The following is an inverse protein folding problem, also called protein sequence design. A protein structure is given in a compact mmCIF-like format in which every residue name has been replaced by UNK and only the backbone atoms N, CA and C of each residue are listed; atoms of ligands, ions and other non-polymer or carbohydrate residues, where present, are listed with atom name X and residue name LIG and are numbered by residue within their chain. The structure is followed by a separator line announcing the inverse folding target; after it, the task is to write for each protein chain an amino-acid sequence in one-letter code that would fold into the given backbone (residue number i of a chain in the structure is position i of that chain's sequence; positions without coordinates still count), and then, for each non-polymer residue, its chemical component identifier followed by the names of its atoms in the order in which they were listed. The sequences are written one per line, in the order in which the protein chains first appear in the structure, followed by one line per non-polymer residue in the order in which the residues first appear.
data_IF_003604422556
#
_entry.id   IF_003604422556
#
_cell.length_a   1.000
_cell.length_b   1.000
_cell.length_c   1.000
_cell.angle_alpha   90.00
_cell.angle_beta   90.00
_cell.angle_gamma   90.00
#
_symmetry.space_group_name_H-M   'P 1'
#
loop_
_entity.id
_entity.type
_entity.pdbx_description
1 polymer ?
#
# COMPACT_ATOMS: atom_id res chain seq x y z
N UNK A 1 30.21 27.82 13.70
CA UNK A 1 29.97 28.86 14.65
C UNK A 1 29.26 29.85 13.11
N UNK A 2 28.08 30.52 13.60
CA UNK A 2 27.92 31.31 12.17
C UNK A 2 27.91 32.77 13.10
N UNK A 3 28.52 33.86 12.03
CA UNK A 3 28.71 34.73 12.47
C UNK A 3 27.18 35.67 13.06
N UNK A 4 27.33 36.31 13.93
CA UNK A 4 25.87 37.73 14.06
C UNK A 4 25.26 38.00 13.00
N UNK A 5 25.88 39.12 12.49
CA UNK A 5 25.18 39.68 11.42
C UNK A 5 24.50 38.55 10.61
N UNK A 6 25.20 36.76 10.40
CA UNK A 6 24.44 36.13 9.35
C UNK A 6 23.08 35.58 10.19
N UNK A 7 23.73 35.48 11.67
CA UNK A 7 22.25 35.30 12.49
C UNK A 7 21.00 36.38 12.50
N UNK A 8 21.55 37.16 12.64
CA UNK A 8 20.62 38.25 12.52
C UNK A 8 19.76 38.43 11.47
N UNK A 9 20.33 38.35 10.13
CA UNK A 9 19.83 38.04 8.97
C UNK A 9 18.32 37.24 8.84
N UNK A 10 18.88 35.42 8.92
CA UNK A 10 18.20 34.37 9.14
C UNK A 10 16.96 34.95 10.13
N UNK A 11 17.18 35.29 11.41
CA UNK A 11 15.50 35.43 12.36
C UNK A 11 15.07 36.51 11.69
N UNK A 12 15.34 37.74 11.11
CA UNK A 12 14.60 38.36 10.59
C UNK A 12 13.80 38.03 9.79
N UNK A 13 14.75 37.35 8.39
CA UNK A 13 13.87 36.54 7.80
C UNK A 13 13.52 35.14 7.65
N UNK A 14 13.39 34.73 9.16
CA UNK A 14 12.50 33.61 9.66
C UNK A 14 11.13 33.26 8.86
N UNK A 15 10.27 33.84 8.36
CA UNK A 15 9.22 33.87 7.72
C UNK A 15 9.23 32.63 6.50
N UNK A 16 10.38 33.57 5.55
CA UNK A 16 10.92 33.42 4.08
C UNK A 16 11.65 32.05 4.71
N UNK A 17 12.09 31.43 5.37
CA UNK A 17 12.89 30.10 5.82
C UNK A 17 11.24 29.05 6.48
N UNK A 18 10.56 29.61 6.64
CA UNK A 18 9.32 28.62 7.55
C UNK A 18 8.77 28.36 6.02
N UNK A 19 8.74 28.94 5.13
CA UNK A 19 7.72 28.78 4.07
C UNK A 19 8.49 27.74 2.93
N UNK A 20 9.84 28.08 3.08
CA UNK A 20 10.50 27.15 2.11
C UNK A 20 10.44 25.51 3.31
N UNK A 21 10.60 25.44 4.74
CA UNK A 21 10.26 24.07 5.14
C UNK A 21 8.80 23.31 5.02
N UNK A 22 7.62 24.32 4.87
CA UNK A 22 6.35 23.64 4.72
C UNK A 22 6.34 23.03 3.16
N UNK A 23 7.08 23.98 2.35
CA UNK A 23 7.09 23.42 1.01
C UNK A 23 8.09 21.58 0.83
N UNK A 24 9.09 22.19 1.82
CA UNK A 24 10.06 20.63 1.93
C UNK A 24 8.69 19.75 2.63
N UNK A 25 7.80 19.88 3.30
CA UNK A 25 6.95 18.81 4.29
C UNK A 25 5.92 18.57 3.39
N UNK A 26 5.34 19.40 2.43
CA UNK A 26 4.54 19.13 1.50
C UNK A 26 4.63 18.01 0.76
N UNK A 27 6.06 18.03 0.01
CA UNK A 27 6.90 17.29 -0.85
C UNK A 27 7.35 16.16 -0.17
N UNK A 28 7.59 15.85 0.81
CA UNK A 28 8.01 14.61 1.50
C UNK A 28 6.75 14.00 1.97
N UNK A 29 5.48 14.49 2.25
CA UNK A 29 4.20 14.21 2.39
C UNK A 29 3.60 13.65 1.12
N UNK A 30 4.07 14.00 0.17
CA UNK A 30 3.52 13.89 -1.39
C UNK A 30 4.68 12.39 -1.32
N UNK A 31 5.98 12.29 -1.03
CA UNK A 31 6.33 10.88 -1.28
C UNK A 31 6.16 10.07 -0.65
N UNK A 32 5.78 10.55 1.05
CA UNK A 32 5.05 9.38 1.37
C UNK A 32 3.77 8.49 0.87
N UNK A 33 2.99 9.66 0.37
CA UNK A 33 1.37 8.95 -0.33
C UNK A 33 2.40 8.25 -1.43
N UNK A 34 3.06 8.81 -2.48
CA UNK A 34 3.22 8.02 -3.60
C UNK A 34 3.76 6.33 -3.07
N UNK A 35 4.86 6.08 -2.20
CA UNK A 35 4.75 5.05 -1.55
C UNK A 35 4.38 3.72 -1.11
N UNK A 36 3.10 5.05 -0.19
CA UNK A 36 2.28 3.82 -0.18
C UNK A 36 1.59 3.50 -1.44
N UNK A 37 0.76 4.43 -2.10
CA UNK A 37 0.09 3.75 -3.44
C UNK A 37 0.71 2.49 -4.24
N UNK A 38 2.38 2.60 -4.08
CA UNK A 38 3.29 1.79 -4.91
C UNK A 38 3.16 0.10 -3.72
N UNK A 39 3.24 0.37 -2.11
CA UNK A 39 3.10 -0.62 -1.62
C UNK A 39 1.74 -1.41 -2.32
N UNK A 40 0.61 -0.54 -2.18
CA UNK A 40 -0.68 -1.45 -2.61
C UNK A 40 -0.64 -1.95 -3.85
N UNK A 41 0.12 -1.36 -5.01
CA UNK A 41 0.13 -1.98 -6.04
C UNK A 41 0.88 -3.02 -6.14
N UNK A 42 1.77 -3.17 -5.69
CA UNK A 42 2.69 -4.42 -5.58
C UNK A 42 2.00 -5.58 -4.74
N UNK A 43 1.28 -5.20 -3.42
CA UNK A 43 0.05 -6.46 -2.96
C UNK A 43 -0.57 -6.91 -3.85
N UNK A 44 -1.16 -5.89 -4.83
CA UNK A 44 -2.35 -6.22 -5.77
C UNK A 44 -1.57 -7.10 -6.49
N UNK A 45 -0.02 -7.41 -7.46
CA UNK A 45 0.32 -7.62 -7.99
C UNK A 45 0.87 -9.29 -7.57
N UNK A 46 1.05 -9.43 -6.67
CA UNK A 46 1.32 -10.48 -5.53
C UNK A 46 -0.06 -11.34 -5.56
N UNK A 47 -0.79 -10.92 -5.12
CA UNK A 47 -1.63 -11.52 -5.08
C UNK A 47 -2.50 -11.74 -6.64
N UNK A 48 -2.16 -11.23 -8.01
CA UNK A 48 -2.25 -11.48 -8.71
C UNK A 48 -1.40 -12.68 -9.51
N UNK A 49 -0.24 -12.71 -9.14
CA UNK A 49 0.55 -13.98 -9.90
C UNK A 49 0.47 -15.12 -9.66
N UNK A 50 -0.56 -15.64 -8.66
CA UNK A 50 -0.83 -17.61 -8.93
C UNK A 50 -2.03 -17.27 -10.15
N UNK A 51 -2.45 -16.70 -10.52
CA UNK A 51 -3.36 -16.52 -11.65
C UNK A 51 -3.40 -15.71 -12.88
N UNK A 52 -1.64 -15.35 -13.33
CA UNK A 52 -0.81 -15.30 -14.54
C UNK A 52 -1.20 -16.10 -15.45
N UNK A 53 -1.62 -16.93 -15.23
CA UNK A 53 -1.86 -18.31 -17.02
C UNK A 53 -3.13 -17.92 -17.28
N UNK A 54 -3.83 -17.05 -16.35
CA UNK A 54 -5.51 -17.22 -16.43
C UNK A 54 -5.56 -16.18 -17.66
N UNK A 55 -6.10 -16.94 -19.00
CA UNK A 55 -6.54 -15.94 -20.51
C UNK A 55 -7.92 -15.10 -20.65
N UNK A 56 -8.80 -15.53 -19.35
CA UNK A 56 -10.16 -14.84 -19.38
C UNK A 56 -10.14 -13.78 -18.23
N UNK A 57 -10.80 -12.21 -18.30
CA UNK A 57 -11.10 -11.59 -17.47
C UNK A 57 -11.40 -12.12 -15.77
N UNK A 58 -11.35 -11.22 -14.95
CA UNK A 58 -11.13 -11.62 -13.91
C UNK A 58 -12.64 -11.91 -13.26
N UNK A 59 -13.60 -10.91 -13.83
CA UNK A 59 -14.82 -10.88 -13.75
C UNK A 59 -15.87 -11.64 -14.80
N UNK A 60 -14.77 -12.80 -15.33
CA UNK A 60 -15.81 -14.09 -16.02
C UNK A 60 -16.58 -14.78 -14.98
N UNK A 61 -18.38 -14.73 -15.43
CA UNK A 61 -19.36 -15.22 -14.89
C UNK A 61 -20.34 -15.91 -15.09
N UNK A 62 -19.38 -16.58 -16.23
CA UNK A 62 -20.40 -17.76 -17.19
C UNK A 62 -21.64 -17.47 -18.16
N UNK A 63 -22.91 -18.69 -18.70
CA UNK A 63 -23.61 -17.63 -19.63
C UNK A 63 -24.54 -17.99 -18.70
N UNK A 64 -25.87 -17.78 -19.67
CA UNK A 64 -27.31 -18.16 -19.24
C UNK A 64 -27.16 -19.52 -18.00
N UNK A 65 -26.52 -20.70 -18.91
CA UNK A 65 -26.84 -21.56 -17.97
C UNK A 65 -25.33 -22.30 -17.05
N UNK A 66 -24.45 -22.07 -17.65
CA UNK A 66 -23.23 -21.89 -17.09
C UNK A 66 -22.77 -21.05 -15.70
N UNK A 67 -22.27 -21.22 -14.57
CA UNK A 67 -21.72 -20.32 -13.71
C UNK A 67 -20.52 -20.47 -13.48
N UNK A 68 -18.96 -19.69 -13.04
CA UNK A 68 -18.10 -19.52 -13.10
C UNK A 68 -17.70 -19.34 -11.93
N UNK A 69 -16.89 -20.16 -10.79
CA UNK A 69 -16.30 -20.45 -9.53
C UNK A 69 -15.14 -20.10 -10.35
N UNK A 70 -14.29 -19.35 -9.21
CA UNK A 70 -12.48 -18.98 -9.24
C UNK A 70 -12.41 -18.72 -7.68
N UNK A 71 -11.21 -19.62 -7.28
CA UNK A 71 -10.57 -19.30 -6.13
C UNK A 71 -9.64 -20.03 -5.65
N UNK A 72 -9.08 -20.67 -4.55
CA UNK A 72 -7.69 -20.94 -4.07
C UNK A 72 -8.42 -22.17 -2.77
N UNK A 73 -7.87 -23.22 -2.87
CA UNK A 73 -7.71 -24.27 -2.60
C UNK A 73 -5.93 -24.84 -1.55
N UNK A 74 -5.82 -25.51 -0.87
CA UNK A 74 -4.73 -25.94 0.35
C UNK A 74 -3.94 -26.13 -1.32
N UNK A 75 -2.45 -26.42 -0.65
CA UNK A 75 -0.96 -26.34 -1.70
C UNK A 75 -1.24 -27.92 -2.32
N UNK A 76 -0.58 -28.42 -3.34
CA UNK A 76 -0.29 -29.17 -4.19
C UNK A 76 -1.74 -30.36 -4.39
N UNK A 77 -2.33 -29.94 -4.48
CA UNK A 77 -3.85 -30.18 -5.43
C UNK A 77 -3.77 -30.39 -6.58
N UNK A 78 -3.94 -31.43 -7.92
CA UNK A 78 -3.90 -31.52 -8.93
C UNK A 78 -5.73 -31.85 -9.46
N UNK A 79 -5.85 -31.63 -10.45
CA UNK A 79 -7.25 -31.58 -11.00
C UNK A 79 -7.89 -33.03 -11.16
N UNK A 80 -7.09 -33.99 -10.73
CA UNK A 80 -8.27 -35.64 -10.41
C UNK A 80 -8.29 -35.15 -8.93
N UNK A 81 -7.32 -34.87 -8.13
CA UNK A 81 -7.06 -35.25 -6.71
C UNK A 81 -8.32 -33.96 -6.28
N UNK A 82 -9.00 -32.80 -6.56
CA UNK A 82 -9.88 -31.83 -6.51
C UNK A 82 -11.61 -33.12 -7.11
N UNK A 83 -11.07 -33.15 -8.31
CA UNK A 83 -12.40 -33.89 -8.70
C UNK A 83 -13.39 -35.55 -7.54
N UNK A 84 -11.53 -36.35 -7.13
CA UNK A 84 -12.14 -36.92 -6.37
C UNK A 84 -12.62 -36.61 -5.08
N UNK A 85 -12.02 -35.17 -4.62
CA UNK A 85 -12.68 -34.63 -3.59
C UNK A 85 -14.38 -34.46 -3.35
N UNK A 86 -14.36 -33.82 -4.76
CA UNK A 86 -15.87 -33.23 -5.39
C UNK A 86 -16.95 -34.40 -5.20
N UNK A 87 -16.52 -35.83 -6.03
CA UNK A 87 -17.01 -36.74 -6.37
C UNK A 87 -17.68 -37.49 -4.55
N UNK A 88 -16.41 -37.60 -4.01
CA UNK A 88 -16.86 -38.30 -2.67
C UNK A 88 -17.98 -37.66 -2.20
N UNK A 89 -18.07 -35.97 -2.08
CA UNK A 89 -18.59 -35.11 -1.29
C UNK A 89 -19.79 -35.21 -1.50
N UNK A 90 -20.19 -35.28 -3.22
CA UNK A 90 -21.47 -34.76 -4.26
C UNK A 90 -21.51 -35.79 -5.12
N UNK A 91 -21.79 -37.15 -5.16
CA UNK A 91 -21.26 -38.12 -6.27
C UNK A 91 -22.61 -37.70 -7.17
N UNK A 92 -23.31 -36.86 -7.15
CA UNK A 92 -24.69 -36.52 -8.18
C UNK A 92 -24.42 -35.65 -9.14
N UNK A 93 -22.59 -34.61 -8.60
CA UNK A 93 -22.64 -33.87 -9.85
C UNK A 93 -21.68 -34.20 -10.69
N UNK A 94 -22.29 -33.74 -11.99
CA UNK A 94 -21.48 -34.62 -13.07
C UNK A 94 -21.24 -33.74 -14.23
N UNK A 95 -22.07 -32.59 -13.79
CA UNK A 95 -21.73 -31.25 -15.07
C UNK A 95 -20.87 -29.91 -14.90
N UNK A 96 -19.71 -30.52 -14.31
CA UNK A 96 -18.67 -29.65 -13.88
C UNK A 96 -16.97 -29.86 -14.72
N UNK A 97 -16.45 -28.64 -15.06
CA UNK A 97 -14.92 -28.81 -15.35
C UNK A 97 -14.06 -27.68 -14.27
N UNK A 98 -13.42 -28.55 -13.54
CA UNK A 98 -11.83 -28.00 -12.80
C UNK A 98 -10.76 -27.83 -13.66
N UNK A 99 -10.32 -26.75 -13.47
CA UNK A 99 -8.96 -26.67 -14.23
C UNK A 99 -8.27 -25.51 -12.99
N UNK A 100 -6.94 -26.58 -13.18
CA UNK A 100 -6.12 -25.71 -12.20
C UNK A 100 -5.07 -24.69 -12.80
N UNK A 101 -5.48 -23.63 -12.15
CA UNK A 101 -4.25 -22.39 -13.09
C UNK A 101 -3.31 -22.29 -12.67
N UNK A 102 -2.98 -23.11 -11.38
CA UNK A 102 -1.30 -22.49 -10.66
C UNK A 102 -1.61 -23.25 -9.40
N UNK A 103 -0.37 -24.20 -9.13
CA UNK A 103 -0.12 -25.00 -7.96
C UNK A 103 0.78 -24.48 -7.19
N UNK A 104 1.33 -24.14 -5.92
CA UNK A 104 2.41 -24.33 -4.93
C UNK A 104 2.65 -24.42 -3.97
N UNK A 105 3.34 -24.29 -3.44
CA UNK A 105 3.84 -24.55 -1.54
C UNK A 105 2.78 -23.75 -0.78
N UNK A 106 1.65 -23.24 -1.49
CA UNK A 106 1.02 -22.25 -0.46
C UNK A 106 -0.39 -22.75 -0.83
N UNK A 107 -0.51 -22.37 -2.43
CA UNK A 107 -1.93 -22.70 -2.33
C UNK A 107 -2.17 -23.03 -3.67
N UNK A 108 -3.25 -23.85 -4.24
CA UNK A 108 -3.54 -24.61 -5.66
C UNK A 108 -4.92 -23.65 -6.12
N UNK A 109 -4.64 -22.58 -6.99
CA UNK A 109 -5.63 -21.67 -7.95
C UNK A 109 -6.54 -22.59 -8.42
N UNK A 110 -7.55 -22.49 -8.86
CA UNK A 110 -8.72 -23.26 -9.78
C UNK A 110 -9.67 -22.17 -10.39
N UNK A 111 -9.91 -22.45 -11.55
CA UNK A 111 -10.80 -21.96 -12.37
C UNK A 111 -11.77 -23.12 -12.43
N UNK A 112 -13.23 -22.87 -12.39
CA UNK A 112 -14.65 -23.78 -12.33
C UNK A 112 -15.66 -23.27 -13.29
N UNK A 113 -16.09 -24.14 -13.88
CA UNK A 113 -17.21 -23.89 -14.85
C UNK A 113 -18.10 -25.09 -14.53
N UNK A 114 -19.27 -24.77 -14.02
CA UNK A 114 -20.80 -25.81 -13.88
C UNK A 114 -21.89 -25.46 -13.99
N UNK A 115 -22.69 -26.56 -14.13
CA UNK A 115 -24.53 -25.56 -14.40
C UNK A 115 -24.61 -24.59 -13.19
N UNK A 116 -25.67 -23.32 -13.34
CA UNK A 116 -25.72 -22.73 -12.74
C UNK A 116 -26.58 -23.54 -11.23
N UNK A 117 -27.44 -24.72 -11.61
CA UNK A 117 -28.20 -25.72 -11.08
C UNK A 117 -27.64 -25.99 -9.77
N UNK A 118 -26.26 -26.54 -10.08
CA UNK A 118 -24.97 -27.11 -9.24
C UNK A 118 -24.01 -26.26 -8.24
N UNK A 119 -23.93 -24.75 -8.48
CA UNK A 119 -23.00 -24.13 -8.42
C UNK A 119 -22.49 -23.70 -6.87
N UNK A 120 -24.04 -24.09 -6.11
CA UNK A 120 -24.38 -23.71 -4.92
C UNK A 120 -23.77 -25.40 -4.18
N UNK A 121 -24.07 -26.43 -4.75
CA UNK A 121 -23.72 -27.60 -4.12
C UNK A 121 -21.98 -28.18 -4.35
N UNK A 122 -21.72 -27.49 -5.53
CA UNK A 122 -19.93 -27.77 -6.09
C UNK A 122 -19.52 -26.93 -4.93
N UNK A 123 -19.76 -25.19 -4.69
CA UNK A 123 -18.86 -24.54 -3.69
C UNK A 123 -19.19 -25.10 -2.68
N UNK A 124 -19.85 -25.58 -1.87
CA UNK A 124 -20.21 -26.00 -0.33
C UNK A 124 -19.00 -27.15 -0.63
N UNK A 125 -19.09 -28.25 -1.69
CA UNK A 125 -18.03 -29.27 -1.52
C UNK A 125 -16.65 -28.59 -1.51
N UNK A 126 -16.56 -27.74 -2.09
CA UNK A 126 -15.11 -27.19 -2.39
C UNK A 126 -15.10 -26.70 -0.85
N UNK A 127 -15.43 -25.99 -0.51
CA UNK A 127 -15.31 -25.16 0.78
C UNK A 127 -15.40 -25.77 2.25
N UNK A 128 -15.56 -27.17 1.95
CA UNK A 128 -15.21 -28.32 2.91
C UNK A 128 -13.98 -28.84 2.87
N UNK A 129 -13.22 -28.71 1.47
CA UNK A 129 -11.95 -28.72 1.58
C UNK A 129 -11.19 -27.26 1.60
N UNK A 130 -11.65 -26.28 2.76
CA UNK A 130 -10.45 -25.18 2.45
C UNK A 130 -10.75 -24.46 1.00
N UNK A 131 -11.85 -24.51 0.25
CA UNK A 131 -12.13 -23.93 -0.74
C UNK A 131 -11.95 -21.65 -0.10
N UNK A 132 -11.54 -21.00 -0.92
CA UNK A 132 -11.77 -19.43 -0.69
C UNK A 132 -11.88 -18.50 -1.79
N UNK A 133 -13.24 -18.03 -1.95
CA UNK A 133 -13.42 -17.57 -3.51
C UNK A 133 -12.69 -16.53 -4.03
N UNK A 134 -12.10 -16.05 -4.99
CA UNK A 134 -11.21 -15.04 -5.35
C UNK A 134 -12.33 -13.97 -5.24
N UNK A 135 -10.94 -12.84 -4.69
CA UNK A 135 -12.11 -11.70 -4.01
C UNK A 135 -11.91 -10.67 -4.87
N UNK A 136 -10.68 -10.59 -6.07
CA UNK A 136 -10.65 -9.74 -6.67
C UNK A 136 -11.65 -9.23 -8.22
N UNK A 137 -12.15 -8.46 -8.31
CA UNK A 137 -12.96 -8.02 -10.04
C UNK A 137 -12.38 -7.19 -11.06
N UNK A 138 -12.40 -7.54 -12.50
CA UNK A 138 -11.82 -6.34 -12.93
C UNK A 138 -12.11 -7.07 -14.42
N UNK A 139 -12.40 -6.12 -15.08
CA UNK A 139 -12.61 -6.60 -16.61
C UNK A 139 -11.49 -6.42 -17.38
N UNK A 140 -10.13 -7.32 -17.06
CA UNK A 140 -9.27 -7.43 -17.40
C UNK A 140 -8.62 -8.59 -17.21
N UNK A 141 -7.87 -9.38 -17.73
CA UNK A 141 -6.83 -10.70 -17.10
C UNK A 141 -5.82 -10.45 -16.41
N UNK A 142 -5.40 -11.65 -15.88
CA UNK A 142 -4.50 -10.94 -14.71
C UNK A 142 -3.47 -10.29 -15.15
N UNK A 143 -3.13 -10.81 -16.11
CA UNK A 143 -1.70 -10.14 -16.89
C UNK A 143 -1.91 -9.00 -17.50
N UNK A 144 -2.66 -8.47 -18.11
CA UNK A 144 -2.67 -7.22 -18.25
C UNK A 144 -3.30 -6.13 -16.83
N UNK A 145 -3.88 -6.74 -16.07
CA UNK A 145 -4.08 -6.02 -14.52
C UNK A 145 -2.61 -6.01 -14.16
N UNK A 146 -1.56 -6.68 -13.82
CA UNK A 146 -0.52 -6.77 -13.60
C UNK A 146 0.33 -5.74 -14.18
N UNK A 147 0.23 -5.43 -15.50
CA UNK A 147 1.24 -4.52 -16.66
C UNK A 147 0.66 -3.73 -15.76
N UNK A 148 -1.04 -3.10 -15.92
CA UNK A 148 -1.39 -1.66 -15.47
C UNK A 148 -0.33 -1.39 -14.31
N UNK A 149 -0.38 -2.08 -13.03
CA UNK A 149 -0.31 -2.07 -12.14
C UNK A 149 1.62 -1.74 -11.79
N UNK A 150 1.82 -2.12 -12.56
CA UNK A 150 3.61 -2.08 -13.19
C UNK A 150 3.98 -0.66 -13.72
N UNK A 151 3.18 -0.50 -14.38
CA UNK A 151 3.17 1.06 -15.17
C UNK A 151 2.66 2.34 -14.42
N UNK A 152 1.47 1.89 -13.28
CA UNK A 152 1.46 2.66 -12.07
C UNK A 152 2.37 2.74 -10.94
N UNK A 153 2.82 1.95 -10.83
CA UNK A 153 4.45 2.04 -9.72
C UNK A 153 5.47 2.65 -10.48
N UNK A 154 6.13 2.93 -12.16
CA UNK A 154 6.47 3.25 -12.83
C UNK A 154 6.50 5.14 -12.63
N UNK A 155 4.95 5.52 -12.51
CA UNK A 155 5.06 6.51 -12.52
C UNK A 155 5.15 7.38 -11.43
N UNK A 156 4.40 6.36 -9.95
CA UNK A 156 4.68 6.72 -8.92
C UNK A 156 6.22 7.13 -8.82
N UNK A 157 7.20 6.07 -9.21
CA UNK A 157 8.83 6.24 -8.95
C UNK A 157 9.48 7.89 -9.48
N UNK A 158 9.09 7.54 -10.67
CA UNK A 158 9.30 8.99 -11.32
C UNK A 158 8.88 10.17 -10.68
N UNK A 159 7.57 10.29 -10.29
CA UNK A 159 6.86 11.65 -9.34
C UNK A 159 8.12 11.41 -8.47
N UNK A 160 8.43 10.77 -7.32
CA UNK A 160 9.17 10.69 -5.84
C UNK A 160 10.57 11.22 -6.23
N UNK A 161 11.17 10.89 -7.54
CA UNK A 161 12.74 11.13 -8.38
C UNK A 161 12.09 12.77 -8.35
N UNK A 162 11.15 12.81 -9.10
CA UNK A 162 11.09 14.87 -9.46
C UNK A 162 10.91 15.73 -7.96
N UNK A 163 10.07 14.99 -7.21
CA UNK A 163 9.63 15.51 -6.19
C UNK A 163 10.88 15.72 -4.78
N UNK A 164 12.31 14.71 -5.23
CA UNK A 164 13.80 14.42 -4.63
C UNK A 164 14.09 15.81 -5.09
N UNK A 165 14.37 15.42 -6.15
CA UNK A 165 15.01 16.88 -7.12
C UNK A 165 14.53 17.83 -6.76
N UNK A 166 13.48 18.22 -6.45
CA UNK A 166 12.78 19.82 -5.84
C UNK A 166 13.27 20.07 -4.65
N UNK A 167 13.37 18.73 -3.40
CA UNK A 167 14.13 19.07 -2.06
C UNK A 167 15.39 19.45 -2.37
N UNK A 168 16.21 19.01 -2.95
CA UNK A 168 17.44 19.31 -3.17
C UNK A 168 18.08 20.93 -4.00
N UNK A 169 16.85 20.94 -4.86
CA UNK A 169 16.84 22.68 -5.20
C UNK A 169 16.93 23.35 -4.04
N UNK A 170 16.57 23.26 -2.69
CA UNK A 170 16.61 23.93 -1.39
C UNK A 170 17.54 23.54 -0.72
N UNK A 171 18.82 22.95 -1.10
CA UNK A 171 20.20 22.89 -0.59
C UNK A 171 20.74 23.77 0.51
N UNK A 172 20.79 24.69 -0.86
CA UNK A 172 21.51 25.93 -0.21
C UNK A 172 20.71 26.69 0.87
N UNK A 173 19.92 26.55 1.15
CA UNK A 173 19.21 27.34 2.55
C UNK A 173 19.32 25.91 3.48
N UNK A 174 19.90 25.27 3.41
CA UNK A 174 20.13 24.16 4.18
C UNK A 174 21.08 24.91 5.49
N UNK A 175 21.78 25.35 5.52
CA UNK A 175 22.80 26.42 6.94
C UNK A 175 21.49 26.96 7.44
N UNK A 176 21.19 27.89 6.77
CA UNK A 176 19.80 28.98 7.54
C UNK A 176 18.68 28.46 8.02
N UNK A 177 18.18 27.27 7.89
CA UNK A 177 17.52 25.89 7.82
C UNK A 177 17.73 25.57 9.34
N UNK A 178 19.14 25.05 9.80
CA UNK A 178 19.55 24.29 11.22
C UNK A 178 19.84 25.68 12.15
N UNK A 179 20.37 26.71 11.45
CA UNK A 179 20.55 27.92 12.60
C UNK A 179 19.06 28.41 12.66
N UNK A 180 17.75 28.58 12.00
CA UNK A 180 16.47 28.84 12.58
C UNK A 180 16.20 27.78 13.50
N UNK A 181 16.41 26.22 13.11
CA UNK A 181 15.87 25.24 14.58
C UNK A 181 16.67 25.51 15.76
N UNK A 182 17.43 25.76 15.47
CA UNK A 182 18.89 25.56 16.54
C UNK A 182 17.81 27.24 17.78
N UNK A 183 17.77 28.52 16.94
CA UNK A 183 16.90 29.49 17.47
C UNK A 183 15.55 29.37 18.15
N UNK A 184 14.95 28.30 17.16
CA UNK A 184 13.75 28.01 18.11
C UNK A 184 13.66 27.33 19.00
N UNK A 185 14.73 26.18 19.30
CA UNK A 185 14.92 25.16 20.10
C UNK A 185 15.16 26.07 21.42
N UNK A 186 16.84 26.70 21.50
CA UNK A 186 16.88 27.58 22.07
C UNK A 186 15.82 28.75 23.01
N UNK A 187 15.11 28.99 22.01
CA UNK A 187 13.68 29.98 22.41
C UNK A 187 12.55 29.05 23.16
N UNK A 188 12.29 27.63 22.79
CA UNK A 188 11.64 26.69 23.38
C UNK A 188 12.21 26.82 24.59
N UNK A 189 13.57 26.38 24.85
CA UNK A 189 14.03 26.46 26.59
C UNK A 189 13.70 27.24 27.34
N UNK A 190 14.06 27.87 27.02
CA UNK A 190 14.00 29.95 27.49
C UNK A 190 12.05 29.63 27.77
N UNK A 191 11.29 29.15 27.00
CA UNK A 191 9.83 29.53 27.90
C UNK A 191 9.52 28.46 28.60
N UNK A 192 10.11 27.07 28.46
CA UNK A 192 10.08 25.85 29.46
C UNK A 192 10.51 26.50 30.39
N UNK A 193 12.00 27.34 30.74
CA UNK A 193 12.27 27.38 31.87
C UNK A 193 11.44 28.69 32.54
N UNK A 194 10.92 29.72 31.97
CA UNK A 194 10.23 30.67 32.12
C UNK A 194 8.62 30.02 33.13
N UNK A 195 8.28 28.91 32.62
CA UNK A 195 6.92 28.55 32.98
C UNK A 195 7.17 27.82 34.25
N UNK A 196 8.48 27.29 34.56
CA UNK A 196 8.87 26.41 36.34
C UNK A 196 9.12 27.31 36.80
N UNK A 197 9.39 28.59 36.81
CA UNK A 197 9.61 30.10 38.26
C UNK A 197 8.46 30.29 38.75
N UNK A 198 8.97 30.02 40.10
CA UNK A 198 8.00 30.74 41.08
C UNK A 198 7.07 31.80 40.30
N UNK A 199 6.49 32.37 40.36
CA UNK A 199 5.90 33.62 39.89
C UNK A 199 4.70 34.26 40.23
N UNK A 200 4.37 35.69 40.58
CA UNK A 200 2.80 36.08 40.94
C UNK A 200 2.45 36.86 39.96
N UNK A 201 1.26 37.45 39.62
CA UNK A 201 0.93 38.37 38.62
C UNK A 201 2.01 39.66 38.39
N UNK A 202 3.02 39.78 39.19
CA UNK A 202 3.81 40.93 39.02
C UNK A 202 5.37 40.85 39.03
N UNK A 203 5.76 39.78 39.54
CA UNK A 203 7.10 38.83 40.17
C UNK A 203 7.22 37.67 39.47
N UNK A 204 8.15 37.70 39.85
CA UNK A 204 8.97 36.31 39.65
C UNK A 204 10.43 35.69 40.60
N UNK A 205 10.62 34.78 41.02
CA UNK A 205 11.63 34.56 41.24
C UNK A 205 12.73 33.23 40.62
N UNK A 206 14.12 34.30 40.54
CA UNK A 206 15.27 33.35 39.67
C UNK A 206 16.32 33.08 41.16
N UNK A 207 16.47 31.92 41.58
CA UNK A 207 17.68 31.31 42.32
C UNK A 207 18.81 31.25 41.60
N UNK A 208 20.12 31.40 41.45
CA UNK A 208 21.27 30.83 40.90
C UNK A 208 22.07 30.49 41.85
N UNK A 209 23.53 29.97 41.79
CA UNK A 209 24.22 29.27 41.82
C UNK A 209 25.82 30.57 41.46
#
# INVERSE_FOLDING_TARGET
DVDDSVYKDIVENRHDYNMIVQKIREKDKKIGNCKAEIAKCQLAIDGLKPWINMDVPINTTGTEHTDVIMGSLGPGLTENMIEELVAKRQPELSAHEITVISSDKDQTCIFVVCLKTETERLEEALRAEGFTRMSYFSKRTPENKIKKYRLTIEGYEDEIEDLKKQIAGFAESRQALKTLSDYYKIRAEKYQVLGTLLQSNSTFIITGY
#
